data_IF_140166986592
#
_entry.id   IF_140166986592
#
_cell.length_a   1.000
_cell.length_b   1.000
_cell.length_c   1.000
_cell.angle_alpha   90.00
_cell.angle_beta   90.00
_cell.angle_gamma   90.00
#
_symmetry.space_group_name_H-M   'P 1'
#
loop_
_entity.id
_entity.type
_entity.pdbx_description
1 polymer ?
#
# COMPACT_ATOMS: atom_id res chain seq x y z
N UNK A 1 -7.07 -27.97 61.55
CA UNK A 1 -7.28 -26.58 61.53
C UNK A 1 -5.96 -25.91 60.60
N UNK A 2 -6.26 -25.32 59.54
CA UNK A 2 -5.03 -24.57 58.87
C UNK A 2 -4.22 -24.71 58.00
N UNK A 3 -4.21 -24.74 56.84
CA UNK A 3 -3.39 -25.09 55.58
C UNK A 3 -2.47 -23.94 55.67
N UNK A 4 -1.34 -23.72 55.02
CA UNK A 4 -0.25 -23.05 54.17
C UNK A 4 -0.44 -22.91 52.35
N UNK A 5 -0.75 -22.15 52.35
CA UNK A 5 -0.94 -21.60 50.35
C UNK A 5 0.18 -21.87 50.43
N UNK A 6 0.28 -22.52 48.38
CA UNK A 6 1.20 -22.28 47.62
C UNK A 6 1.38 -20.73 46.94
N UNK A 7 2.26 -19.54 47.26
CA UNK A 7 1.99 -18.63 46.61
C UNK A 7 2.81 -18.77 45.08
N UNK A 8 1.65 -18.52 44.12
CA UNK A 8 2.34 -19.02 42.98
C UNK A 8 1.98 -17.26 42.32
N UNK A 9 3.52 -17.32 42.09
CA UNK A 9 3.92 -16.08 41.13
C UNK A 9 2.96 -15.81 40.17
N UNK A 10 1.97 -15.49 39.88
CA UNK A 10 1.71 -14.70 38.65
C UNK A 10 2.50 -13.83 37.81
N UNK A 11 2.73 -13.96 36.88
CA UNK A 11 3.99 -13.32 36.02
C UNK A 11 2.85 -12.54 35.06
N UNK A 12 2.48 -11.18 35.03
CA UNK A 12 1.45 -10.60 34.21
C UNK A 12 2.55 -10.36 33.47
N UNK A 13 2.16 -10.73 31.98
CA UNK A 13 2.93 -10.57 30.88
C UNK A 13 1.91 -9.22 30.44
N UNK A 14 3.11 -8.00 30.78
CA UNK A 14 2.37 -6.90 30.21
C UNK A 14 2.59 -7.04 28.71
N UNK A 15 1.39 -6.84 27.78
CA UNK A 15 1.59 -6.72 26.70
C UNK A 15 2.06 -4.96 26.54
N UNK A 16 3.11 -4.99 25.80
CA UNK A 16 3.76 -3.42 25.78
C UNK A 16 3.08 -3.43 24.10
N UNK A 17 2.55 -3.00 23.47
CA UNK A 17 2.49 -2.39 22.43
C UNK A 17 3.63 -1.20 21.94
N UNK A 18 4.11 -2.39 21.42
CA UNK A 18 5.57 -1.95 20.56
C UNK A 18 5.32 -0.11 20.23
N UNK A 19 6.76 0.46 20.62
CA UNK A 19 6.21 2.21 19.92
C UNK A 19 6.65 1.77 18.43
N UNK A 20 6.38 2.07 17.71
CA UNK A 20 6.78 2.32 16.30
C UNK A 20 8.51 3.12 16.81
N UNK A 21 9.13 1.84 16.34
CA UNK A 21 10.89 2.22 16.24
C UNK A 21 10.45 3.01 15.07
N UNK A 22 11.36 4.39 15.01
CA UNK A 22 11.65 4.95 13.99
C UNK A 22 12.61 3.70 12.94
N UNK A 23 12.63 4.10 11.59
CA UNK A 23 12.80 3.32 10.94
C UNK A 23 14.62 3.77 11.08
N UNK A 24 15.62 2.99 11.05
CA UNK A 24 16.90 3.28 11.31
C UNK A 24 17.38 4.25 10.45
N UNK A 25 17.63 5.88 10.52
CA UNK A 25 18.70 6.47 9.38
C UNK A 25 19.57 5.85 9.01
N UNK A 26 20.55 6.18 7.88
CA UNK A 26 21.86 5.88 7.60
C UNK A 26 22.54 6.61 8.25
N UNK A 27 24.15 6.23 9.22
CA UNK A 27 24.27 6.76 10.26
C UNK A 27 25.10 8.13 10.17
N UNK A 28 25.55 8.06 8.85
CA UNK A 28 26.38 9.52 8.14
C UNK A 28 25.18 10.29 7.39
N UNK A 29 24.14 9.97 7.20
CA UNK A 29 23.01 10.87 6.36
C UNK A 29 22.86 11.83 6.88
N UNK A 30 23.23 12.90 6.20
CA UNK A 30 22.59 14.58 6.43
C UNK A 30 21.55 14.84 4.94
N UNK A 31 20.73 14.94 5.48
CA UNK A 31 19.49 16.19 4.59
C UNK A 31 20.07 16.65 3.97
N UNK A 32 19.73 17.11 2.19
CA UNK A 32 20.08 18.03 1.21
C UNK A 32 19.54 19.17 1.83
N UNK A 33 19.87 20.48 1.14
CA UNK A 33 19.57 22.01 1.34
C UNK A 33 17.78 21.06 0.34
N UNK A 34 16.37 22.28 1.26
CA UNK A 34 15.51 21.94 0.40
C UNK A 34 15.56 21.75 -1.41
N UNK A 35 15.97 23.06 -1.37
CA UNK A 35 16.41 23.40 -3.40
C UNK A 35 16.97 21.75 -4.11
N UNK A 36 17.51 20.81 -3.12
CA UNK A 36 18.58 19.94 -3.53
C UNK A 36 17.39 18.79 -3.28
N UNK A 37 16.38 18.40 -2.75
CA UNK A 37 16.00 17.50 -2.44
C UNK A 37 14.93 16.93 -3.69
N UNK A 38 15.02 15.92 -3.95
CA UNK A 38 14.37 15.23 -5.22
C UNK A 38 12.88 14.92 -5.61
N UNK A 39 12.66 14.77 -6.26
CA UNK A 39 11.15 14.50 -5.96
C UNK A 39 10.77 13.36 -6.36
N UNK A 40 10.94 12.43 -5.01
CA UNK A 40 10.87 11.04 -5.17
C UNK A 40 9.64 10.29 -5.62
N UNK A 41 8.64 11.53 -5.16
CA UNK A 41 7.06 11.01 -5.98
C UNK A 41 7.47 10.84 -7.81
N UNK A 42 7.77 11.78 -8.01
CA UNK A 42 8.19 11.35 -9.58
C UNK A 42 8.91 10.79 -10.09
N UNK A 43 9.60 10.73 -9.33
CA UNK A 43 10.75 9.24 -9.39
C UNK A 43 10.06 7.64 -9.21
N UNK A 44 9.25 7.60 -8.22
CA UNK A 44 8.30 6.51 -8.17
C UNK A 44 7.60 6.49 -9.51
N UNK A 45 6.46 7.38 -9.24
CA UNK A 45 5.53 7.26 -10.46
C UNK A 45 5.99 7.35 -11.89
N UNK A 46 7.26 7.53 -12.65
CA UNK A 46 8.30 7.49 -13.66
C UNK A 46 8.16 5.74 -13.99
N UNK A 47 8.64 5.30 -12.43
CA UNK A 47 9.22 3.28 -12.55
C UNK A 47 8.01 3.01 -12.78
N UNK A 48 6.40 3.00 -12.02
CA UNK A 48 5.67 2.67 -12.06
C UNK A 48 5.02 2.59 -13.81
N UNK A 49 5.18 3.69 -13.80
CA UNK A 49 4.13 4.13 -15.78
C UNK A 49 5.57 3.08 -16.31
N UNK A 50 6.58 3.34 -16.44
CA UNK A 50 7.58 2.53 -17.23
C UNK A 50 7.27 0.65 -17.10
N UNK A 51 7.17 0.38 -16.01
CA UNK A 51 7.17 -1.14 -15.83
C UNK A 51 5.47 -1.56 -16.22
N UNK A 52 4.87 -0.58 -15.84
CA UNK A 52 3.17 -1.03 -16.13
C UNK A 52 2.87 -0.78 -17.84
N UNK A 53 3.64 -0.09 -18.05
CA UNK A 53 3.56 0.37 -19.92
C UNK A 53 4.25 -1.00 -20.37
N UNK A 54 5.58 -1.30 -20.21
CA UNK A 54 6.12 -2.64 -20.46
C UNK A 54 5.32 -3.67 -20.82
N UNK A 55 4.90 -4.03 -18.96
CA UNK A 55 3.37 -5.27 -18.90
C UNK A 55 2.36 -5.17 -20.38
N UNK A 56 2.24 -4.43 -20.30
CA UNK A 56 0.57 -3.61 -21.27
C UNK A 56 1.10 -3.70 -22.43
N UNK A 57 2.22 -3.58 -22.73
CA UNK A 57 2.37 -3.17 -24.35
C UNK A 57 2.39 -4.63 -24.94
N UNK A 58 3.46 -5.43 -23.88
CA UNK A 58 3.60 -7.05 -24.18
C UNK A 58 2.36 -7.92 -24.11
N UNK A 59 1.69 -7.72 -23.29
CA UNK A 59 0.18 -8.05 -22.79
C UNK A 59 -0.81 -7.29 -22.60
N UNK A 60 -2.37 -6.86 -23.49
CA UNK A 60 -2.65 -5.56 -23.61
C UNK A 60 -3.69 -5.83 -22.19
N UNK A 61 -4.00 -7.74 -21.95
CA UNK A 61 -5.24 -8.28 -20.41
C UNK A 61 -4.21 -8.40 -19.53
N UNK A 62 -2.58 -8.13 -19.15
CA UNK A 62 -2.52 -8.37 -18.28
C UNK A 62 -2.46 -7.29 -17.19
N UNK A 63 -3.14 -7.88 -15.57
CA UNK A 63 -3.78 -6.89 -14.66
C UNK A 63 -2.66 -6.28 -14.09
N UNK A 64 -2.75 -5.15 -13.52
CA UNK A 64 -1.82 -3.98 -13.06
C UNK A 64 -2.63 -3.79 -12.00
N UNK A 65 -2.07 -4.05 -10.77
CA UNK A 65 -2.90 -3.58 -9.19
C UNK A 65 -1.64 -2.51 -8.34
N UNK A 66 -1.83 -1.71 -7.98
CA UNK A 66 -1.05 -0.76 -7.17
C UNK A 66 -1.65 -1.16 -5.93
N UNK A 67 -0.79 -1.52 -4.51
CA UNK A 67 -1.42 -1.49 -3.34
C UNK A 67 -0.67 -0.11 -2.06
N UNK A 68 -1.60 0.38 -1.51
CA UNK A 68 -0.97 1.95 -0.82
C UNK A 68 -0.30 2.49 -2.19
N UNK A 69 0.45 3.88 -1.76
CA UNK A 69 0.81 4.77 -2.83
C UNK A 69 0.01 5.72 -3.18
N UNK A 70 -1.32 5.97 -2.25
CA UNK A 70 -2.17 7.01 -3.19
C UNK A 70 -1.88 8.45 -3.59
N UNK A 71 -0.95 8.61 -2.47
CA UNK A 71 -0.40 9.92 -2.66
C UNK A 71 0.40 10.20 -4.26
N UNK A 72 0.54 8.91 -5.02
CA UNK A 72 1.16 9.12 -6.50
C UNK A 72 0.01 9.19 -7.40
N UNK A 73 -1.74 9.31 -7.13
CA UNK A 73 -2.22 9.29 -7.88
C UNK A 73 -3.37 10.20 -8.23
N UNK A 74 -2.76 11.77 -7.13
CA UNK A 74 -3.43 12.54 -6.85
C UNK A 74 -2.55 13.65 -6.40
N UNK A 75 -2.03 15.22 -7.31
CA UNK A 75 -0.89 16.00 -6.74
C UNK A 75 -1.41 16.46 -5.33
N UNK A 76 -0.53 16.50 -4.33
CA UNK A 76 -0.90 16.83 -2.75
C UNK A 76 0.06 17.95 -2.94
N UNK A 77 -0.44 18.55 -1.95
CA UNK A 77 0.31 20.22 -1.22
C UNK A 77 1.42 19.80 -1.51
N UNK A 78 2.38 18.55 -1.03
CA UNK A 78 3.78 18.40 -1.24
C UNK A 78 4.36 19.22 -2.28
N UNK A 79 4.03 18.60 -3.70
CA UNK A 79 4.38 18.52 -4.77
C UNK A 79 3.91 19.70 -5.31
N UNK A 80 2.76 20.41 -4.53
CA UNK A 80 2.95 21.85 -4.80
C UNK A 80 4.16 23.05 -4.40
N UNK A 81 4.75 22.67 -3.41
CA UNK A 81 5.64 23.44 -2.28
C UNK A 81 6.71 23.26 -3.26
N UNK A 82 7.41 21.75 -3.45
CA UNK A 82 8.19 20.97 -4.24
C UNK A 82 8.43 21.59 -5.36
N UNK A 83 7.73 22.24 -6.28
CA UNK A 83 7.78 22.88 -7.81
C UNK A 83 7.79 24.77 -7.29
N UNK A 84 7.18 25.00 -6.35
CA UNK A 84 7.43 26.59 -5.86
C UNK A 84 9.08 26.80 -5.24
N UNK A 85 9.42 25.69 -4.46
CA UNK A 85 10.98 26.12 -4.37
C UNK A 85 11.76 25.63 -5.71
N UNK A 86 11.66 25.02 -6.25
CA UNK A 86 12.65 24.61 -7.89
C UNK A 86 11.77 25.27 -8.89
N UNK A 87 11.37 25.53 -8.60
CA UNK A 87 10.64 27.12 -10.27
C UNK A 87 10.44 28.09 -9.82
N UNK A 88 10.81 29.16 -8.81
CA UNK A 88 9.91 29.98 -8.05
C UNK A 88 9.89 31.27 -9.02
N UNK A 89 10.15 30.68 -10.29
CA UNK A 89 10.01 31.84 -11.67
C UNK A 89 9.05 31.67 -12.73
N UNK A 90 7.96 30.27 -12.18
CA UNK A 90 7.00 29.78 -12.69
C UNK A 90 7.10 29.32 -14.28
N UNK A 91 8.28 29.61 -14.67
CA UNK A 91 9.39 29.26 -16.05
C UNK A 91 8.22 28.15 -16.91
N UNK A 92 7.76 27.22 -15.93
CA UNK A 92 7.32 26.42 -16.71
C UNK A 92 5.95 25.95 -16.08
N UNK A 93 5.38 27.18 -15.71
CA UNK A 93 3.84 27.26 -15.28
C UNK A 93 2.62 26.09 -16.46
N UNK A 94 2.72 25.96 -17.44
CA UNK A 94 1.73 25.73 -18.38
C UNK A 94 2.75 24.05 -18.14
N UNK A 95 3.53 23.58 -17.59
CA UNK A 95 3.66 21.87 -17.01
C UNK A 95 3.07 21.23 -15.53
N UNK A 96 2.78 22.89 -14.81
CA UNK A 96 2.07 22.58 -13.48
C UNK A 96 0.66 22.14 -13.54
N UNK A 97 0.48 20.88 -13.04
CA UNK A 97 -1.02 20.46 -12.70
C UNK A 97 -1.22 21.16 -11.31
N UNK A 98 -2.97 21.79 -11.15
CA UNK A 98 -3.11 22.39 -10.21
C UNK A 98 -3.12 21.33 -9.13
N UNK A 99 -2.93 21.95 -7.85
CA UNK A 99 -3.61 20.97 -6.38
C UNK A 99 -4.80 20.03 -7.23
N UNK A 100 -4.30 18.76 -6.08
CA UNK A 100 -5.82 17.67 -6.51
C UNK A 100 -5.75 16.98 -8.00
N UNK A 101 -5.04 17.58 -8.84
CA UNK A 101 -5.06 16.78 -10.41
C UNK A 101 -4.72 15.22 -10.14
N UNK A 102 -5.85 14.69 -10.84
CA UNK A 102 -4.89 12.93 -11.14
C UNK A 102 -3.74 13.38 -12.43
N UNK A 103 -3.37 12.08 -11.59
CA UNK A 103 -1.48 12.05 -12.47
C UNK A 103 -2.27 10.82 -13.50
N UNK A 104 -2.99 11.84 -14.49
CA UNK A 104 -3.36 10.38 -15.30
C UNK A 104 -2.92 9.29 -16.02
N UNK A 105 -1.77 9.88 -16.68
CA UNK A 105 -0.38 8.70 -17.11
C UNK A 105 -0.64 7.44 -16.12
N UNK A 106 -0.07 7.25 -15.01
CA UNK A 106 -0.32 6.52 -14.28
C UNK A 106 -1.71 5.80 -13.66
N UNK A 107 -3.02 6.25 -13.76
CA UNK A 107 -3.91 5.96 -13.06
C UNK A 107 -4.39 5.16 -14.73
N UNK A 108 -4.41 5.67 -15.99
CA UNK A 108 -4.78 4.86 -17.01
C UNK A 108 -4.26 3.50 -17.37
N UNK A 109 -3.09 3.39 -16.60
CA UNK A 109 -2.12 2.16 -17.02
C UNK A 109 -2.71 0.91 -15.75
N UNK A 110 -3.28 1.52 -14.39
CA UNK A 110 -3.72 0.60 -13.33
C UNK A 110 -5.36 -0.21 -13.81
N UNK A 111 -5.75 -1.47 -13.30
CA UNK A 111 -6.27 -1.99 -13.61
C UNK A 111 -7.31 -2.09 -11.99
N UNK A 112 -6.31 -1.50 -10.93
CA UNK A 112 -7.43 -1.55 -9.57
C UNK A 112 -6.15 -0.95 -8.83
N UNK A 113 -6.75 -0.42 -7.69
CA UNK A 113 -6.28 -0.16 -6.18
C UNK A 113 -6.28 -1.23 -5.11
N UNK A 114 -5.53 -1.21 -4.57
CA UNK A 114 -5.72 -1.97 -2.81
C UNK A 114 -4.93 -1.16 -2.22
N UNK A 115 -6.10 -0.93 -0.86
CA UNK A 115 -6.12 -0.17 -0.14
C UNK A 115 -6.13 -0.82 1.46
N UNK A 116 -5.03 -0.26 2.60
CA UNK A 116 -4.66 -1.04 3.47
C UNK A 116 -5.98 -0.59 4.65
N UNK A 117 -6.80 -1.35 5.24
CA UNK A 117 -7.48 -1.55 6.63
C UNK A 117 -8.68 0.29 5.95
N UNK A 118 -9.02 -0.25 5.28
CA UNK A 118 -10.45 0.98 5.05
C UNK A 118 -11.50 0.31 5.54
N UNK A 119 -12.26 -0.68 5.83
CA UNK A 119 -12.90 -1.30 6.89
C UNK A 119 -13.05 -1.98 8.17
N UNK A 120 -11.59 -2.41 7.77
CA UNK A 120 -11.06 -2.66 9.54
C UNK A 120 -9.86 -2.28 9.43
N UNK A 121 -9.06 -1.10 10.65
CA UNK A 121 -7.89 -0.93 11.02
C UNK A 121 -7.65 0.58 11.21
N UNK A 122 -6.64 1.09 10.70
CA UNK A 122 -6.03 2.13 11.12
C UNK A 122 -7.10 3.42 9.65
N UNK A 123 -7.28 3.28 8.96
CA UNK A 123 -7.75 4.16 8.47
C UNK A 123 -9.35 3.88 7.68
N UNK A 124 -10.04 3.42 8.50
CA UNK A 124 -11.18 3.03 8.66
C UNK A 124 -12.40 4.20 8.51
N UNK A 125 -12.73 4.43 7.87
CA UNK A 125 -13.87 5.17 6.88
C UNK A 125 -15.10 5.34 8.17
N UNK A 126 -15.80 6.18 8.32
CA UNK A 126 -16.68 6.75 9.38
C UNK A 126 -18.36 6.68 9.12
N UNK A 127 -18.17 7.05 7.38
CA UNK A 127 -19.40 6.68 6.29
C UNK A 127 -19.04 5.59 4.73
N UNK A 128 -19.94 5.75 4.63
CA UNK A 128 -19.68 5.08 2.94
C UNK A 128 -18.28 5.89 2.44
N UNK A 129 -17.81 5.08 1.19
CA UNK A 129 -16.85 5.75 0.52
C UNK A 129 -17.32 6.42 -0.35
N UNK A 130 -18.67 6.32 -0.78
CA UNK A 130 -19.20 7.26 -1.86
C UNK A 130 -19.46 8.75 -0.89
N UNK A 131 -20.34 8.82 0.38
CA UNK A 131 -21.08 9.35 1.08
C UNK A 131 -19.06 10.66 1.52
N UNK A 132 -18.17 9.68 1.32
CA UNK A 132 -17.13 10.19 2.41
C UNK A 132 -16.32 10.98 0.72
N UNK A 133 -16.57 10.43 -0.28
CA UNK A 133 -16.20 10.95 -1.72
C UNK A 133 -17.15 12.30 -2.10
N UNK A 134 -18.11 12.57 -1.66
CA UNK A 134 -19.12 13.45 -1.46
C UNK A 134 -18.68 14.61 -0.81
N UNK A 135 -19.07 14.40 -0.09
CA UNK A 135 -18.41 15.30 1.52
C UNK A 135 -17.30 16.26 0.59
N UNK A 136 -16.04 15.60 0.73
CA UNK A 136 -15.00 15.22 0.16
C UNK A 136 -14.87 16.77 -1.19
N UNK A 137 -15.54 16.60 -1.65
CA UNK A 137 -15.63 17.24 -2.68
C UNK A 137 -16.68 18.78 -2.43
N UNK A 138 -17.63 18.82 -1.58
CA UNK A 138 -18.24 19.56 -1.10
C UNK A 138 -17.21 20.84 -0.64
N UNK A 139 -16.52 20.11 0.18
CA UNK A 139 -15.26 20.76 0.85
C UNK A 139 -14.01 21.26 0.24
N UNK A 140 -14.04 20.92 -0.89
CA UNK A 140 -12.98 21.26 -1.66
C UNK A 140 -13.18 22.48 -2.59
N UNK A 141 -14.83 22.41 -3.13
CA UNK A 141 -15.37 23.24 -3.92
C UNK A 141 -15.67 24.75 -2.48
N UNK A 142 -16.18 24.44 -1.27
CA UNK A 142 -16.09 25.25 -0.26
C UNK A 142 -14.46 26.58 -0.17
N UNK A 143 -13.74 25.15 0.05
CA UNK A 143 -11.93 26.04 0.02
C UNK A 143 -11.63 26.88 -1.06
N UNK A 144 -12.09 26.28 -2.64
CA UNK A 144 -11.56 27.07 -3.54
C UNK A 144 -12.45 28.33 -3.44
N UNK A 145 -14.01 28.31 -3.09
CA UNK A 145 -14.67 29.55 -3.45
C UNK A 145 -13.71 29.99 -1.96
N UNK A 146 -13.17 29.95 -0.83
CA UNK A 146 -12.86 31.00 0.15
C UNK A 146 -11.23 30.86 -0.39
N UNK A 147 -10.99 30.67 -0.98
CA UNK A 147 -9.19 31.05 -1.87
C UNK A 147 -9.57 32.18 -2.77
N UNK A 148 -10.99 32.19 -3.40
CA UNK A 148 -10.68 33.69 -4.03
C UNK A 148 -11.23 34.74 -4.09
N UNK A 149 -11.72 34.30 -2.18
CA UNK A 149 -12.07 35.54 -1.88
C UNK A 149 -10.57 36.61 -0.69
N UNK A 150 -9.32 35.46 -0.86
CA UNK A 150 -8.22 35.93 -0.15
C UNK A 150 -8.68 35.31 1.24
N UNK A 151 -9.16 34.16 1.58
CA UNK A 151 -9.68 33.48 2.59
C UNK A 151 -9.02 31.77 2.38
N UNK A 152 -7.37 31.34 3.19
CA UNK A 152 -6.77 30.73 3.20
C UNK A 152 -7.14 29.95 4.88
N UNK A 153 -7.92 29.05 4.38
CA UNK A 153 -7.68 27.89 5.50
C UNK A 153 -7.45 26.62 4.78
N UNK A 154 -6.71 25.84 6.58
CA UNK A 154 -5.89 24.53 5.87
C UNK A 154 -7.62 23.49 5.43
N UNK A 155 -6.91 22.37 5.23
CA UNK A 155 -7.97 21.43 4.30
C UNK A 155 -8.55 20.38 5.44
N UNK A 156 -7.55 20.45 6.35
CA UNK A 156 -8.11 19.59 7.47
C UNK A 156 -8.83 20.87 8.72
N UNK A 157 -9.48 21.06 9.23
CA UNK A 157 -9.94 22.15 10.54
C UNK A 157 -8.96 21.53 11.76
N UNK A 158 -8.17 22.65 12.32
CA UNK A 158 -7.63 22.33 13.31
C UNK A 158 -8.32 22.79 14.55
N UNK A 159 -8.82 21.67 15.38
CA UNK A 159 -9.50 21.58 16.81
C UNK A 159 -8.74 22.80 17.23
N UNK A 160 -9.02 23.73 17.83
CA UNK A 160 -8.54 25.01 18.86
C UNK A 160 -9.62 24.34 20.10
N UNK A 161 -9.10 24.12 21.04
CA UNK A 161 -10.05 23.88 22.69
C UNK A 161 -8.92 23.97 23.74
N UNK A 162 -9.46 24.23 24.65
CA UNK A 162 -9.32 25.01 25.91
C UNK A 162 -7.63 25.15 26.44
N UNK A 163 -6.94 26.04 26.15
CA UNK A 163 -5.50 26.10 26.50
C UNK A 163 -5.58 25.38 28.37
N UNK A 164 -4.41 24.47 28.72
CA UNK A 164 -4.23 24.33 29.87
C UNK A 164 -2.64 25.19 30.15
N UNK A 165 -2.77 25.60 31.37
CA UNK A 165 -1.44 26.36 31.66
C UNK A 165 -0.25 25.16 31.95
N UNK A 166 -0.26 24.21 32.08
CA UNK A 166 0.79 22.37 32.02
C UNK A 166 1.24 22.63 31.00
N UNK A 167 2.53 22.85 30.65
CA UNK A 167 3.14 22.32 29.76
C UNK A 167 3.00 20.42 29.60
N UNK A 168 2.82 19.62 30.09
CA UNK A 168 2.99 18.15 30.19
C UNK A 168 1.31 17.74 29.59
N UNK A 169 0.67 18.85 30.20
CA UNK A 169 -1.07 18.60 29.39
C UNK A 169 -1.40 18.89 28.23
N UNK A 170 -0.49 20.03 27.50
CA UNK A 170 -0.02 20.84 26.53
C UNK A 170 0.36 19.81 25.11
N UNK A 171 1.25 19.17 25.77
CA UNK A 171 2.49 18.14 24.92
C UNK A 171 1.58 17.32 24.75
N UNK A 172 1.33 16.37 25.29
CA UNK A 172 -0.18 15.51 24.91
C UNK A 172 -1.08 15.81 24.47
N UNK A 173 -1.72 16.54 24.67
CA UNK A 173 -2.45 17.26 23.59
C UNK A 173 -2.62 17.38 22.07
N UNK A 174 -1.36 18.19 21.99
CA UNK A 174 -0.85 18.17 20.89
C UNK A 174 -0.24 17.30 19.79
N UNK A 175 0.16 16.42 20.99
CA UNK A 175 0.81 14.28 19.81
C UNK A 175 -0.93 14.08 19.60
N UNK A 176 -2.32 14.14 20.49
CA UNK A 176 -3.38 13.73 19.93
C UNK A 176 -3.76 14.20 18.63
N UNK A 177 -3.91 15.58 18.80
CA UNK A 177 -4.11 16.67 17.90
C UNK A 177 -3.04 15.96 16.68
N UNK A 178 -2.01 15.69 16.81
CA UNK A 178 -1.41 15.77 15.63
C UNK A 178 -1.73 14.18 14.77
N UNK A 179 -2.34 13.23 15.34
CA UNK A 179 -2.15 11.92 15.19
C UNK A 179 -3.39 11.94 14.62
N UNK A 180 -4.72 12.64 15.31
CA UNK A 180 -6.06 12.91 14.66
C UNK A 180 -5.67 13.71 12.90
N UNK A 181 -5.09 15.13 13.37
CA UNK A 181 -4.71 15.46 11.89
C UNK A 181 -4.12 14.22 10.75
N UNK A 182 -3.03 13.80 11.45
CA UNK A 182 -2.31 12.93 10.38
C UNK A 182 -3.23 12.16 9.81
N UNK A 183 -3.97 11.31 10.85
CA UNK A 183 -4.96 10.28 10.07
C UNK A 183 -6.36 10.79 9.45
N UNK A 184 -6.67 12.07 9.56
CA UNK A 184 -7.84 12.42 8.95
C UNK A 184 -7.25 13.11 7.16
N UNK A 185 -5.90 13.66 7.33
CA UNK A 185 -4.89 13.82 5.61
C UNK A 185 -5.00 12.21 4.96
N UNK A 186 -4.50 11.18 6.00
CA UNK A 186 -4.32 9.93 5.07
C UNK A 186 -5.79 9.51 4.60
N UNK A 187 -7.22 9.53 5.47
CA UNK A 187 -8.37 9.28 4.74
C UNK A 187 -8.71 10.11 3.79
N UNK A 188 -8.14 11.52 3.72
CA UNK A 188 -8.68 12.33 2.59
C UNK A 188 -8.03 11.88 1.41
N UNK A 189 -6.32 11.82 1.59
CA UNK A 189 -6.10 11.28 0.44
C UNK A 189 -6.23 9.71 0.00
N UNK A 190 -6.97 8.92 0.62
CA UNK A 190 -7.29 7.39 0.24
C UNK A 190 -8.40 7.60 -0.70
N UNK A 191 -9.67 8.66 -0.16
CA UNK A 191 -10.80 9.43 -0.55
C UNK A 191 -10.35 9.88 -2.10
N UNK A 192 -9.53 10.69 -2.39
CA UNK A 192 -8.92 10.70 -3.26
C UNK A 192 -8.49 9.70 -4.48
N UNK A 193 -7.54 8.83 -4.28
CA UNK A 193 -6.88 8.08 -4.94
C UNK A 193 -8.43 6.84 -5.47
N UNK A 194 -8.94 6.66 -4.26
CA UNK A 194 -10.64 5.93 -4.88
C UNK A 194 -11.01 6.38 -5.73
N UNK A 195 -11.79 8.11 -5.67
CA UNK A 195 -12.20 8.58 -6.43
C UNK A 195 -11.73 8.26 -7.61
N UNK A 196 -10.13 8.73 -7.92
CA UNK A 196 -9.73 8.97 -8.91
C UNK A 196 -9.89 7.36 -9.97
N UNK A 197 -9.58 6.60 -9.58
CA UNK A 197 -9.37 5.33 -9.69
C UNK A 197 -10.96 4.88 -10.50
N UNK A 198 -11.91 5.13 -9.58
CA UNK A 198 -13.40 4.88 -9.85
C UNK A 198 -14.03 5.33 -11.23
N UNK A 199 -13.30 7.15 -11.12
CA UNK A 199 -13.60 7.75 -12.33
C UNK A 199 -13.09 7.26 -13.82
N UNK A 200 -12.28 6.33 -13.76
CA UNK A 200 -11.81 5.23 -14.79
C UNK A 200 -12.69 4.43 -14.76
N UNK A 201 -12.90 4.10 -14.20
CA UNK A 201 -14.19 2.51 -13.94
C UNK A 201 -13.08 1.24 -13.66
N UNK A 202 -12.22 1.37 -12.90
CA UNK A 202 -11.09 0.84 -12.45
C UNK A 202 -11.65 0.48 -10.94
N UNK A 203 -10.97 -1.03 -10.34
CA UNK A 203 -11.45 -1.51 -9.16
C UNK A 203 -10.80 -1.38 -8.12
N UNK A 204 -11.38 -1.20 -6.95
CA UNK A 204 -11.01 -0.83 -5.56
C UNK A 204 -10.97 -2.12 -4.86
N UNK A 205 -9.89 -2.06 -4.08
CA UNK A 205 -10.19 -3.76 -3.70
C UNK A 205 -9.14 -2.95 -1.89
N UNK A 206 -9.68 -3.54 -0.66
CA UNK A 206 -8.66 -3.48 0.23
C UNK A 206 -8.59 -4.91 1.13
N UNK A 207 -7.52 -4.50 1.91
CA UNK A 207 -7.03 -5.40 2.90
C UNK A 207 -6.95 -4.78 4.53
N UNK A 208 -7.64 -5.52 5.06
CA UNK A 208 -8.65 -5.36 6.26
C UNK A 208 -8.82 -6.00 7.63
N UNK A 209 -7.45 -5.19 8.59
CA UNK A 209 -6.72 -6.43 9.66
C UNK A 209 -8.02 -5.95 10.76
N UNK A 210 -9.10 -6.91 11.07
CA UNK A 210 -10.05 -7.03 11.52
C UNK A 210 -9.64 -7.24 13.02
N UNK A 211 -9.99 -6.48 13.89
CA UNK A 211 -9.81 -7.11 15.81
C UNK A 211 -10.75 -8.94 15.66
N UNK A 212 -11.16 -9.40 15.38
CA UNK A 212 -11.99 -10.53 15.65
C UNK A 212 -13.32 -10.43 14.45
N UNK A 213 -13.98 -11.94 14.03
CA UNK A 213 -14.96 -12.37 13.44
C UNK A 213 -16.23 -11.34 13.35
N UNK A 214 -16.71 -10.96 13.90
CA UNK A 214 -17.63 -9.59 13.98
C UNK A 214 -17.30 -8.31 13.15
N UNK A 215 -15.90 -7.89 13.26
CA UNK A 215 -15.30 -6.53 12.42
C UNK A 215 -15.29 -7.48 10.76
N UNK A 216 -14.74 -8.67 11.06
CA UNK A 216 -14.65 -9.30 9.47
C UNK A 216 -16.43 -8.88 9.15
N UNK A 217 -17.22 -9.71 9.24
CA UNK A 217 -19.14 -9.90 8.79
C UNK A 217 -19.08 -7.99 8.78
N UNK A 218 -18.86 -7.00 9.53
CA UNK A 218 -18.96 -5.66 9.16
C UNK A 218 -17.98 -5.05 8.17
N UNK A 219 -16.78 -5.44 7.17
CA UNK A 219 -15.89 -5.34 6.95
C UNK A 219 -16.18 -6.00 5.35
N UNK A 220 -17.00 -6.92 4.98
CA UNK A 220 -17.70 -7.51 4.34
C UNK A 220 -18.78 -6.75 3.66
N UNK A 221 -19.94 -6.56 4.83
CA UNK A 221 -20.91 -6.02 4.56
C UNK A 221 -20.61 -4.50 3.90
N UNK A 222 -19.66 -3.68 4.35
CA UNK A 222 -19.09 -2.38 4.20
C UNK A 222 -18.81 -2.26 2.87
N UNK A 223 -17.90 -3.04 2.79
CA UNK A 223 -17.23 -3.03 1.25
C UNK A 223 -18.12 -3.72 0.22
N UNK A 224 -19.08 -4.70 0.34
CA UNK A 224 -20.14 -5.09 -0.52
C UNK A 224 -21.07 -3.71 -0.88
N UNK A 225 -21.59 -2.74 0.07
CA UNK A 225 -22.09 -1.90 0.08
C UNK A 225 -21.79 -0.59 -1.03
N UNK A 226 -20.35 -0.17 -0.75
CA UNK A 226 -19.13 0.48 -1.68
C UNK A 226 -18.91 0.07 -2.76
N UNK A 227 -19.24 -1.14 -3.30
CA UNK A 227 -18.62 -1.69 -4.58
C UNK A 227 -17.30 -1.92 -4.01
N UNK A 228 -16.68 -2.60 -3.23
CA UNK A 228 -15.39 -3.07 -3.35
C UNK A 228 -14.94 -4.65 -2.88
N UNK A 229 -13.85 -4.85 -3.43
CA UNK A 229 -13.57 -6.62 -2.73
C UNK A 229 -12.44 -6.10 -1.87
N UNK A 230 -13.06 -6.59 -0.49
CA UNK A 230 -12.11 -6.43 0.47
C UNK A 230 -11.90 -8.13 0.79
N UNK A 231 -10.28 -8.28 1.65
CA UNK A 231 -9.94 -9.09 1.61
C UNK A 231 -10.05 -8.94 3.58
N UNK A 232 -10.67 -9.39 4.04
CA UNK A 232 -10.86 -8.88 5.39
C UNK A 232 -10.26 -10.05 6.22
N UNK A 233 -9.67 -9.97 7.62
CA UNK A 233 -8.92 -11.52 8.32
C UNK A 233 -8.57 -10.86 9.61
N UNK A 234 -7.83 -12.18 10.90
CA UNK A 234 -7.85 -10.80 11.65
C UNK A 234 -6.56 -10.82 12.04
N UNK A 235 -6.14 -9.88 12.40
CA UNK A 235 -4.63 -9.34 12.20
C UNK A 235 -4.50 -9.37 10.77
N UNK A 236 -3.02 -8.85 11.18
CA UNK A 236 -2.12 -8.39 9.16
C UNK A 236 -1.72 -9.50 8.96
N UNK A 237 -1.66 -10.81 9.09
CA UNK A 237 -0.97 -11.83 8.62
C UNK A 237 -1.37 -12.25 7.35
N UNK A 238 -0.98 -11.74 6.18
CA UNK A 238 -1.00 -12.24 4.50
C UNK A 238 -0.28 -13.74 3.97
N UNK A 239 0.14 -14.35 5.04
CA UNK A 239 0.79 -15.26 5.14
C UNK A 239 0.21 -16.79 5.79
N UNK A 240 -1.09 -16.94 5.78
CA UNK A 240 -2.02 -18.08 6.17
C UNK A 240 -2.27 -18.61 4.90
N UNK A 241 -2.85 -19.76 5.11
CA UNK A 241 -3.55 -21.10 3.66
C UNK A 241 -4.75 -20.44 3.83
N UNK A 242 -4.98 -20.67 2.64
CA UNK A 242 -6.51 -19.43 1.91
C UNK A 242 -7.61 -20.65 3.02
N UNK A 243 -8.23 -20.01 2.63
CA UNK A 243 -9.92 -20.78 3.46
C UNK A 243 -10.54 -21.79 2.01
N UNK A 244 -10.63 -23.01 2.21
CA UNK A 244 -11.09 -23.64 1.16
C UNK A 244 -11.90 -22.83 0.28
N UNK A 245 -13.41 -22.56 1.09
CA UNK A 245 -15.18 -21.58 0.72
C UNK A 245 -14.31 -20.29 1.61
N UNK A 246 -14.25 -19.03 0.26
CA UNK A 246 -14.33 -17.95 1.16
C UNK A 246 -15.80 -17.41 0.78
N UNK A 247 -15.69 -16.15 1.28
CA UNK A 247 -17.24 -15.34 1.14
C UNK A 247 -17.02 -15.07 -0.26
N UNK A 248 -18.46 -14.95 -0.75
CA UNK A 248 -18.78 -14.53 -1.97
C UNK A 248 -17.96 -15.63 -3.20
N UNK A 249 -17.99 -16.86 -2.86
CA UNK A 249 -17.55 -18.07 -3.92
C UNK A 249 -18.54 -17.76 -4.90
N UNK A 250 -17.99 -17.81 -6.18
CA UNK A 250 -18.50 -17.44 -7.44
C UNK A 250 -17.77 -18.45 -8.76
N UNK A 251 -18.85 -19.13 -9.13
CA UNK A 251 -18.80 -20.56 -10.14
C UNK A 251 -18.86 -19.64 -11.85
N UNK A 252 -18.04 -18.36 -11.58
CA UNK A 252 -18.50 -17.68 -13.14
C UNK A 252 -16.66 -18.01 -13.33
N UNK A 253 -15.86 -17.81 -14.52
CA UNK A 253 -14.92 -17.73 -14.99
C UNK A 253 -14.71 -16.11 -15.13
N UNK A 254 -13.37 -15.67 -14.31
CA UNK A 254 -12.96 -14.35 -14.14
C UNK A 254 -11.53 -13.93 -14.97
N UNK A 255 -12.26 -13.35 -15.60
CA UNK A 255 -11.02 -12.56 -16.82
C UNK A 255 -10.80 -11.55 -17.11
N UNK A 256 -11.27 -10.58 -15.75
CA UNK A 256 -11.10 -9.16 -15.40
C UNK A 256 -11.25 -8.75 -13.88
N UNK A 257 -10.03 -7.94 -13.57
CA UNK A 257 -10.44 -7.48 -11.93
C UNK A 257 -12.27 -6.92 -11.27
N UNK A 258 -12.57 -6.65 -12.49
CA UNK A 258 -13.94 -5.69 -12.36
C UNK A 258 -15.00 -7.20 -11.78
N UNK A 259 -14.78 -8.33 -12.57
CA UNK A 259 -15.80 -9.05 -12.44
C UNK A 259 -15.09 -9.93 -10.74
N UNK A 260 -14.41 -9.68 -9.87
CA UNK A 260 -13.85 -10.75 -8.88
C UNK A 260 -14.94 -10.03 -7.75
N UNK A 261 -15.47 -11.65 -7.12
CA UNK A 261 -16.04 -11.24 -5.96
C UNK A 261 -15.80 -11.53 -4.90
N UNK A 262 -13.97 -11.69 -4.85
CA UNK A 262 -13.43 -12.22 -3.72
C UNK A 262 -12.08 -12.62 -3.90
N UNK A 263 -10.78 -12.07 -3.22
CA UNK A 263 -9.76 -12.17 -3.69
C UNK A 263 -8.85 -12.99 -2.75
N UNK A 264 -7.34 -13.49 -2.31
CA UNK A 264 -6.47 -13.70 -1.47
C UNK A 264 -5.28 -13.12 -1.65
N UNK A 265 -4.91 -12.18 -0.55
CA UNK A 265 -3.15 -11.57 -0.81
C UNK A 265 -2.53 -12.55 -0.32
N UNK A 266 -1.33 -13.51 -0.38
CA UNK A 266 -1.13 -14.26 0.39
C UNK A 266 0.29 -14.27 0.16
N UNK A 267 1.32 -12.98 0.78
CA UNK A 267 2.61 -12.76 0.30
C UNK A 267 3.44 -13.46 0.92
N UNK A 268 3.71 -14.20 1.68
CA UNK A 268 4.49 -14.91 2.01
C UNK A 268 4.09 -16.72 2.47
N UNK A 269 4.32 -17.69 1.70
CA UNK A 269 4.63 -19.11 1.73
C UNK A 269 5.03 -20.22 2.72
N UNK A 270 5.84 -19.22 3.84
CA UNK A 270 6.82 -19.77 5.09
C UNK A 270 5.97 -20.84 5.27
N UNK A 271 4.71 -21.02 5.77
CA UNK A 271 4.13 -21.90 6.56
C UNK A 271 3.61 -23.42 5.66
N UNK A 272 3.55 -23.12 4.07
CA UNK A 272 3.05 -24.48 3.66
C UNK A 272 4.35 -25.75 3.64
N UNK A 273 5.42 -25.49 4.01
CA UNK A 273 6.32 -26.54 4.40
C UNK A 273 6.80 -26.66 2.90
N UNK A 274 6.45 -26.87 1.83
CA UNK A 274 7.01 -27.43 0.32
C UNK A 274 6.24 -26.34 -0.82
N UNK A 275 6.87 -26.33 -1.85
CA UNK A 275 6.31 -25.69 -3.13
C UNK A 275 4.78 -26.12 -3.50
N UNK A 276 5.04 -27.95 -3.43
CA UNK A 276 3.63 -29.01 -4.25
C UNK A 276 2.45 -28.20 -3.05
N UNK A 277 2.55 -28.37 -1.52
CA UNK A 277 1.78 -28.13 -1.08
C UNK A 277 1.12 -26.75 -1.11
N UNK A 278 2.04 -25.71 -1.20
CA UNK A 278 1.64 -23.88 -1.62
C UNK A 278 0.87 -24.03 -2.99
N UNK A 279 0.95 -25.11 -4.28
CA UNK A 279 0.30 -24.72 -5.37
C UNK A 279 -0.98 -25.52 -5.31
N UNK A 280 -0.90 -26.50 -4.23
CA UNK A 280 -1.82 -27.40 -3.72
C UNK A 280 -3.06 -26.99 -3.04
N UNK A 281 -2.74 -25.95 -2.23
CA UNK A 281 -3.43 -25.04 -1.46
C UNK A 281 -4.32 -23.91 -2.07
N UNK A 282 -3.56 -23.58 -2.65
CA UNK A 282 -4.07 -22.30 -3.86
C UNK A 282 -4.75 -23.28 -4.72
N UNK A 283 -4.82 -24.05 -5.46
CA UNK A 283 -5.64 -24.86 -6.28
C UNK A 283 -7.10 -25.47 -5.51
N UNK A 284 -6.72 -26.05 -4.45
CA UNK A 284 -7.94 -26.19 -3.60
C UNK A 284 -8.81 -25.13 -2.74
N UNK A 285 -8.62 -23.71 -3.25
CA UNK A 285 -9.93 -22.90 -2.98
C UNK A 285 -10.26 -22.32 -3.96
N UNK A 286 -11.47 -21.29 -3.83
CA UNK A 286 -12.32 -20.57 -4.70
C UNK A 286 -12.57 -19.54 -4.53
N UNK A 287 -11.25 -18.63 -4.54
CA UNK A 287 -11.20 -17.67 -4.56
C UNK A 287 -10.89 -17.03 -6.17
N UNK A 288 -11.64 -15.59 -6.39
CA UNK A 288 -11.73 -15.14 -8.05
C UNK A 288 -10.17 -14.40 -8.50
N UNK A 289 -9.40 -14.32 -7.67
CA UNK A 289 -8.00 -13.85 -7.55
C UNK A 289 -6.99 -14.26 -6.50
N UNK A 290 -6.14 -15.15 -7.02
CA UNK A 290 -5.16 -15.00 -5.89
C UNK A 290 -3.63 -13.89 -6.08
N UNK A 291 -3.10 -13.43 -5.35
CA UNK A 291 -1.68 -12.22 -5.31
C UNK A 291 -0.58 -12.99 -4.60
N UNK A 292 0.26 -13.86 -5.15
CA UNK A 292 1.34 -14.46 -4.32
C UNK A 292 2.94 -13.96 -4.80
N UNK A 293 3.71 -14.51 -4.47
CA UNK A 293 5.42 -14.78 -4.62
C UNK A 293 5.59 -15.69 -6.02
N UNK A 294 6.59 -15.03 -6.53
CA UNK A 294 7.29 -15.93 -7.73
C UNK A 294 7.78 -16.92 -7.66
N UNK A 295 8.22 -16.76 -6.06
CA UNK A 295 8.73 -17.89 -5.55
C UNK A 295 8.63 -18.81 -3.73
N UNK A 296 8.38 -19.66 -3.90
CA UNK A 296 8.48 -20.29 -2.57
C UNK A 296 9.01 -20.37 -1.43
N UNK A 297 9.02 -19.69 -0.45
CA UNK A 297 9.94 -18.74 0.31
C UNK A 297 11.16 -18.21 -0.25
N UNK A 298 10.71 -17.36 -1.25
CA UNK A 298 11.49 -16.07 -1.92
C UNK A 298 12.44 -17.00 -2.97
N UNK A 299 12.73 -18.19 -2.99
CA UNK A 299 14.07 -18.75 -3.47
C UNK A 299 13.22 -19.94 -4.14
N UNK A 300 12.37 -20.58 -4.02
CA UNK A 300 12.05 -21.88 -4.42
C UNK A 300 11.28 -21.64 -5.73
N UNK A 301 11.63 -20.98 -6.91
CA UNK A 301 10.82 -20.60 -7.70
C UNK A 301 10.05 -21.41 -8.45
N UNK A 302 8.27 -20.64 -8.46
CA UNK A 302 7.80 -21.37 -9.20
C UNK A 302 7.89 -21.37 -10.72
N UNK A 303 7.02 -22.75 -11.54
CA UNK A 303 7.31 -22.81 -12.65
C UNK A 303 6.18 -22.44 -13.83
N UNK A 304 5.73 -22.79 -14.80
CA UNK A 304 4.98 -21.84 -15.93
C UNK A 304 3.30 -22.77 -15.50
N UNK A 305 4.21 -24.40 -14.94
CA UNK A 305 2.88 -25.99 -14.73
C UNK A 305 2.46 -25.40 -13.52
N UNK A 306 2.78 -24.35 -12.51
CA UNK A 306 2.71 -24.76 -11.44
C UNK A 306 1.41 -23.12 -11.71
N UNK A 307 1.45 -21.97 -12.16
CA UNK A 307 0.89 -21.06 -12.34
C UNK A 307 -0.49 -21.59 -13.53
N UNK A 308 -0.14 -22.38 -14.23
CA UNK A 308 -1.38 -22.73 -14.60
C UNK A 308 -2.56 -23.77 -14.21
N UNK A 309 -1.81 -24.38 -13.08
CA UNK A 309 -2.68 -25.07 -12.63
C UNK A 309 -3.08 -24.20 -11.95
N UNK A 310 -2.53 -23.29 -11.35
CA UNK A 310 -3.38 -22.43 -9.74
C UNK A 310 -4.52 -21.29 -10.69
N UNK A 311 -4.08 -21.52 -11.94
CA UNK A 311 -5.20 -20.49 -12.63
C UNK A 311 -7.12 -21.34 -12.58
N UNK A 312 -6.73 -21.88 -12.16
CA UNK A 312 -8.78 -22.48 -11.97
C UNK A 312 -8.78 -23.02 -10.27
N UNK A 313 -10.07 -22.31 -10.08
CA UNK A 313 -10.72 -22.48 -8.82
C UNK A 313 -10.94 -24.12 -8.51
N UNK A 314 -11.14 -24.53 -7.30
CA UNK A 314 -11.56 -25.77 -7.11
C UNK A 314 -12.77 -26.61 -7.76
N UNK A 315 -13.70 -24.97 -7.61
CA UNK A 315 -15.20 -25.37 -8.53
C UNK A 315 -14.65 -25.42 -10.07
N UNK A 316 -13.27 -25.39 -10.57
CA UNK A 316 -13.64 -25.46 -11.98
C UNK A 316 -13.17 -24.62 -12.84
N UNK A 317 -13.64 -23.28 -12.73
CA UNK A 317 -14.05 -22.16 -13.32
C UNK A 317 -12.68 -21.52 -13.05
N UNK A 318 -12.37 -20.67 -14.36
CA UNK A 318 -11.07 -20.04 -13.93
C UNK A 318 -10.93 -18.55 -13.35
N UNK A 319 -9.60 -18.79 -12.49
CA UNK A 319 -9.38 -17.46 -11.78
C UNK A 319 -8.21 -16.97 -12.24
N UNK A 320 -7.96 -15.38 -11.50
CA UNK A 320 -7.04 -14.61 -12.07
C UNK A 320 -5.86 -14.88 -11.18
N UNK A 321 -4.25 -15.09 -11.29
CA UNK A 321 -3.14 -15.19 -10.73
C UNK A 321 -2.50 -14.28 -11.07
N UNK A 322 -2.02 -13.34 -10.11
CA UNK A 322 -1.29 -12.08 -10.24
C UNK A 322 -0.11 -12.48 -9.28
N UNK A 323 1.30 -11.98 -9.60
CA UNK A 323 2.51 -11.90 -8.96
C UNK A 323 2.50 -10.78 -7.94
N UNK A 324 2.95 -10.86 -6.76
CA UNK A 324 2.90 -9.72 -5.57
C UNK A 324 4.47 -8.94 -6.45
N UNK A 325 4.94 -8.11 -6.83
CA UNK A 325 6.61 -7.55 -6.34
C UNK A 325 6.20 -5.94 -6.05
N UNK A 326 7.33 -6.30 -4.99
CA UNK A 326 8.23 -4.89 -4.05
C UNK A 326 8.78 -4.32 -5.16
N UNK A 327 8.15 -2.77 -5.18
CA UNK A 327 9.25 -1.91 -5.74
C UNK A 327 9.96 -0.65 -4.69
N UNK A 328 9.55 -0.18 -4.08
CA UNK A 328 10.18 0.57 -2.86
C UNK A 328 11.11 -0.44 -2.04
N UNK A 329 10.86 -1.49 -2.00
CA UNK A 329 11.68 -2.53 -0.70
C UNK A 329 12.68 -3.72 -1.64
N UNK A 330 13.58 -4.06 -0.79
CA UNK A 330 14.63 -5.28 -1.12
C UNK A 330 14.32 -5.83 0.39
N UNK A 331 14.75 -7.27 -0.45
CA UNK A 331 14.54 -8.55 1.01
C UNK A 331 15.30 -9.59 0.72
N UNK A 332 16.43 -9.90 1.60
CA UNK A 332 17.63 -10.56 1.43
C UNK A 332 17.44 -11.79 1.40
N UNK A 333 16.10 -12.20 1.60
CA UNK A 333 15.46 -13.79 1.94
C UNK A 333 14.96 -13.99 0.41
N UNK A 334 15.11 -13.35 -0.66
CA UNK A 334 14.52 -13.43 -1.83
C UNK A 334 15.67 -14.13 -2.61
N UNK A 335 15.40 -14.34 -4.10
CA UNK A 335 15.88 -14.63 -5.38
C UNK A 335 16.97 -14.17 -5.30
N UNK A 336 16.91 -12.39 -5.92
CA UNK A 336 17.83 -11.60 -6.62
C UNK A 336 18.74 -10.86 -5.19
N UNK A 337 18.95 -11.38 -4.13
CA UNK A 337 19.55 -11.06 -3.32
C UNK A 337 21.29 -11.24 -2.92
N UNK A 338 22.33 -10.91 -3.31
CA UNK A 338 23.69 -11.29 -3.34
C UNK A 338 24.57 -11.14 -2.21
N UNK A 339 25.50 -12.33 -2.25
CA UNK A 339 25.52 -12.64 -0.85
C UNK A 339 26.91 -11.25 -1.04
N UNK A 340 27.22 -10.54 0.55
CA UNK A 340 27.77 -9.03 0.85
C UNK A 340 26.99 -7.92 0.44
N UNK A 341 25.58 -7.85 -0.13
CA UNK A 341 24.69 -6.66 0.24
C UNK A 341 24.79 -6.42 1.40
N UNK A 342 25.05 -5.12 1.72
CA UNK A 342 24.85 -4.27 2.57
C UNK A 342 24.13 -2.87 2.18
N UNK A 343 23.51 -2.61 3.43
CA UNK A 343 23.24 -1.00 2.91
C UNK A 343 24.49 -0.15 3.10
N UNK A 344 24.16 0.79 1.68
CA UNK A 344 24.80 1.62 0.81
C UNK A 344 25.88 0.84 0.03
N UNK A 345 25.59 -0.59 0.03
CA UNK A 345 26.51 -1.59 -1.06
C UNK A 345 25.28 -3.00 -1.10
N UNK A 346 24.89 -2.91 -2.92
CA UNK A 346 24.83 -1.37 -3.42
C UNK A 346 24.61 -0.18 -3.05
N UNK A 347 24.43 1.28 -4.27
CA UNK A 347 24.24 2.13 -3.60
C UNK A 347 22.63 2.52 -3.48
N UNK A 348 21.81 1.75 -3.98
CA UNK A 348 20.59 1.52 -4.07
C UNK A 348 19.86 1.16 -3.04
N UNK A 349 20.75 0.11 -2.02
CA UNK A 349 20.04 -0.40 -0.72
C UNK A 349 20.21 0.98 0.19
N UNK A 350 19.08 1.24 0.63
CA UNK A 350 19.34 2.72 1.15
C UNK A 350 19.66 2.60 2.87
N UNK A 351 18.60 2.32 3.46
CA UNK A 351 18.59 1.49 4.81
C UNK A 351 17.74 0.38 5.63
N UNK A 352 18.28 0.15 6.57
CA UNK A 352 17.25 -0.93 6.98
C UNK A 352 15.69 -0.52 7.46
N UNK A 353 14.70 -1.36 7.19
CA UNK A 353 13.48 -1.12 7.44
C UNK A 353 13.40 -1.67 9.02
N UNK A 354 12.19 -1.88 9.48
CA UNK A 354 11.87 -1.85 10.83
C UNK A 354 11.63 -3.80 10.87
N UNK A 355 11.82 -4.04 10.02
CA UNK A 355 11.21 -5.87 9.98
C UNK A 355 12.97 -6.00 9.21
N UNK A 356 13.24 -7.41 10.07
CA UNK A 356 14.40 -8.24 9.89
C UNK A 356 14.91 -8.69 8.32
N UNK A 357 15.85 -8.53 7.78
CA UNK A 357 16.06 -8.47 6.06
C UNK A 357 14.78 -8.30 5.15
N UNK A 358 14.63 -6.88 5.66
CA UNK A 358 14.12 -5.90 4.83
C UNK A 358 14.74 -4.35 4.72
N UNK A 359 15.12 -4.10 3.60
CA UNK A 359 16.03 -2.97 3.20
C UNK A 359 14.77 -2.09 1.92
N UNK A 360 14.63 -0.83 2.43
CA UNK A 360 14.51 0.11 1.47
C UNK A 360 15.58 0.56 0.57
N UNK A 361 14.72 0.50 -0.58
CA UNK A 361 15.76 0.74 -1.84
C UNK A 361 15.31 1.81 -2.57
N UNK A 362 16.15 2.47 -2.99
CA UNK A 362 16.55 3.87 -3.89
C UNK A 362 15.61 3.39 -5.54
N UNK A 363 14.40 4.09 -5.32
CA UNK A 363 13.77 3.51 -6.42
C UNK A 363 14.37 4.37 -8.25
N UNK A 364 14.57 5.55 -7.50
CA UNK A 364 14.97 6.15 -8.41
C UNK A 364 16.61 5.55 -9.06
N UNK A 365 17.11 4.80 -8.82
CA UNK A 365 18.62 3.92 -9.35
C UNK A 365 18.46 3.10 -10.12
N UNK A 366 19.21 3.27 -11.56
CA UNK A 366 19.45 2.64 -12.74
C UNK A 366 19.72 1.08 -12.56
N UNK A 367 20.54 0.55 -11.49
CA UNK A 367 20.00 -0.76 -11.35
C UNK A 367 19.61 -1.41 -10.40
N UNK A 368 18.47 -0.91 -9.65
CA UNK A 368 17.31 -1.00 -8.75
C UNK A 368 16.55 -1.58 -9.90
N UNK A 369 16.17 -0.01 -11.08
CA UNK A 369 15.22 -0.18 -12.29
C UNK A 369 15.72 -1.35 -13.25
N UNK A 370 17.07 -1.87 -12.87
CA UNK A 370 17.25 -2.43 -14.13
C UNK A 370 16.97 -4.09 -13.56
N UNK A 371 17.15 -4.29 -12.21
CA UNK A 371 16.23 -5.19 -11.79
C UNK A 371 14.99 -5.53 -11.39
N UNK A 372 14.36 -4.30 -11.50
CA UNK A 372 12.58 -4.31 -11.47
C UNK A 372 11.98 -4.36 -12.99
N UNK A 373 13.05 -4.25 -13.85
CA UNK A 373 12.82 -4.92 -15.58
C UNK A 373 12.71 -6.22 -15.97
N UNK A 374 14.08 -6.87 -15.34
CA UNK A 374 14.27 -8.21 -14.76
C UNK A 374 12.77 -9.34 -14.38
N UNK A 375 12.48 -8.47 -13.17
CA UNK A 375 11.47 -8.94 -12.37
C UNK A 375 10.35 -9.13 -12.95
N UNK A 376 9.50 -7.99 -13.46
CA UNK A 376 8.22 -8.02 -14.25
C UNK A 376 8.37 -8.65 -15.63
N UNK A 377 9.61 -8.75 -16.07
CA UNK A 377 9.67 -10.01 -17.50
C UNK A 377 9.73 -11.26 -17.41
N UNK A 378 10.43 -11.87 -16.15
CA UNK A 378 10.19 -12.74 -15.10
C UNK A 378 8.45 -13.20 -15.10
N UNK A 379 7.70 -12.64 -14.48
CA UNK A 379 6.64 -12.66 -14.08
C UNK A 379 5.64 -12.68 -14.91
N UNK A 380 5.88 -11.78 -16.44
CA UNK A 380 5.17 -12.11 -17.57
C UNK A 380 5.38 -13.93 -18.49
N UNK A 381 6.89 -14.29 -18.13
CA UNK A 381 6.96 -15.15 -18.76
C UNK A 381 6.57 -16.51 -17.62
N UNK A 382 6.73 -16.56 -16.53
CA UNK A 382 6.28 -17.08 -15.93
C UNK A 382 4.71 -17.55 -16.36
N UNK A 383 3.92 -16.57 -16.84
CA UNK A 383 2.35 -16.20 -17.30
C UNK A 383 1.86 -16.50 -16.55
N UNK A 384 2.05 -15.36 -15.50
CA UNK A 384 1.04 -14.70 -14.58
C UNK A 384 0.19 -13.77 -15.69
N UNK A 385 -1.17 -14.29 -14.69
CA UNK A 385 -2.31 -12.79 -15.20
C UNK A 385 -2.28 -11.16 -15.15
N UNK A 386 -1.09 -11.18 -14.32
CA UNK A 386 -1.38 -10.02 -14.03
C UNK A 386 0.13 -9.51 -12.91
N UNK A 387 0.25 -8.26 -12.27
CA UNK A 387 1.12 -7.73 -11.06
C UNK A 387 0.33 -7.02 -10.17
N UNK A 388 0.72 -6.97 -9.02
CA UNK A 388 0.67 -6.32 -7.70
C UNK A 388 2.07 -5.52 -7.37
N UNK A 389 1.70 -4.34 -7.70
CA UNK A 389 2.78 -3.74 -7.27
C UNK A 389 2.69 -3.01 -5.81
N UNK A 390 3.91 -4.01 -4.57
CA UNK A 390 3.71 -3.75 -3.20
C UNK A 390 4.94 -2.46 -2.87
N UNK A 391 4.86 -2.09 -1.58
CA UNK A 391 5.58 -1.64 -0.88
C UNK A 391 6.22 -0.06 -1.83
N UNK A 392 4.96 0.44 -1.97
CA UNK A 392 5.47 2.11 -2.99
C UNK A 392 5.48 2.52 -2.05
N UNK A 393 4.97 2.94 -0.91
CA UNK A 393 5.07 4.29 0.32
C UNK A 393 6.54 4.22 0.65
N UNK A 394 7.01 4.02 0.34
CA UNK A 394 9.03 4.12 0.88
C UNK A 394 9.47 5.69 0.24
N UNK A 395 8.78 6.03 -0.58
CA UNK A 395 8.74 7.78 -0.67
C UNK A 395 8.14 8.01 0.37
N UNK A 396 7.49 8.18 0.98
CA UNK A 396 6.98 8.86 2.30
C UNK A 396 8.23 8.91 3.62
N UNK A 397 8.91 7.80 3.32
CA UNK A 397 9.87 7.81 3.85
C UNK A 397 11.03 8.61 3.66
N UNK A 398 11.56 8.77 2.55
CA UNK A 398 12.14 9.74 2.16
C UNK A 398 12.32 11.14 2.10
N UNK A 399 10.60 10.99 1.87
CA UNK A 399 9.99 12.82 2.19
C UNK A 399 10.39 13.03 3.53
N UNK A 400 10.13 12.34 4.53
CA UNK A 400 10.07 12.65 5.95
C UNK A 400 11.74 12.63 6.00
N UNK A 401 12.21 11.95 5.89
CA UNK A 401 14.32 11.95 5.73
C UNK A 401 14.27 13.09 4.93
N UNK A 402 14.03 14.24 4.15
CA UNK A 402 14.67 14.88 3.41
C UNK A 402 13.13 16.18 3.37
N UNK A 403 13.04 16.69 4.73
CA UNK A 403 12.13 17.52 4.93
C UNK A 403 12.32 18.71 3.76
N UNK A 404 11.16 19.39 2.98
CA UNK A 404 11.57 20.66 2.21
C UNK A 404 11.07 21.56 3.36
N UNK A 405 9.69 21.89 3.84
CA UNK A 405 9.50 22.54 5.00
C UNK A 405 10.87 22.77 6.33
N UNK A 406 11.26 23.94 6.70
CA UNK A 406 11.96 24.28 7.90
C UNK A 406 11.22 24.62 9.35
#
# INVERSE_FOLDING_TARGET
MRGRGRVGLALILALLASPVLALDKPRDFVPPPPEQVPNVREQTRAVMIELASYAKKRDPNFQVLMRGGVELLVKGDWEVQWEALHDPSSSGFYRRLPERSVFRPLVKLLDGLVIDGLYCGANVLDKPLADAIKERKADDAQIDSEKKIGIHRPPIPVEMGPFSNDPAVELRRAAEIKEKLDKAERVRRIVYAADAIRAEGRAVLSVDACTGPAGIETALRGAARDRVTTFAAVGTRLDQPPRPHPPGENAGEVLSLNTIHNWLPLLRSDGFGSKGRFVEAISNSNYDMVVIDVAHRGVDFLVKADIAQMKFKKLGPRRLVLAVMPVGRAYDWRWYWQKGWEVGAPPFLFAHDDQPGTYIADVGSAEWKALLGKYIAGVMDLGFDGVMFDDIETYLWLEELMPIDR
#
